data_IF_402725053232
#
_entry.id   IF_402725053232
#
_cell.length_a   1.000
_cell.length_b   1.000
_cell.length_c   1.000
_cell.angle_alpha   90.00
_cell.angle_beta   90.00
_cell.angle_gamma   90.00
#
_symmetry.space_group_name_H-M   'P 1'
#
loop_
_entity.id
_entity.type
_entity.pdbx_description
1 polymer ?
#
# COMPACT_ATOMS: atom_id res chain seq x y z
N UNK A 1 25.37 -0.76 1.57
CA UNK A 1 25.49 0.52 2.28
C UNK A 1 24.43 1.04 3.22
N UNK A 2 24.21 2.31 2.72
CA UNK A 2 23.35 2.93 3.41
C UNK A 2 22.12 1.91 3.26
N UNK A 3 21.54 1.69 2.01
CA UNK A 3 20.14 0.93 2.17
C UNK A 3 19.97 -0.10 2.90
N UNK A 4 21.11 -1.13 3.43
CA UNK A 4 21.05 -2.02 4.24
C UNK A 4 20.98 -1.70 5.57
N UNK A 5 21.28 -0.46 6.00
CA UNK A 5 20.95 -0.12 7.76
C UNK A 5 19.34 0.34 7.73
N UNK A 6 18.98 0.86 6.27
CA UNK A 6 17.74 1.64 6.28
C UNK A 6 16.63 0.66 5.83
N UNK A 7 16.59 -0.69 6.06
CA UNK A 7 15.47 -1.86 5.83
C UNK A 7 14.37 -1.58 6.37
N UNK A 8 13.20 -1.88 4.97
CA UNK A 8 12.03 -1.43 5.21
C UNK A 8 11.61 -1.67 6.78
N UNK A 9 10.57 -0.96 7.43
CA UNK A 9 10.75 -1.62 8.66
C UNK A 9 9.54 -2.14 8.87
N UNK A 10 9.39 -3.19 7.48
CA UNK A 10 7.83 -3.80 7.32
C UNK A 10 7.75 -4.71 6.31
N UNK A 11 7.58 -5.64 6.16
CA UNK A 11 7.82 -6.90 5.31
C UNK A 11 6.90 -7.30 4.10
N UNK A 12 6.41 -8.24 3.16
CA UNK A 12 5.74 -8.82 2.66
C UNK A 12 5.02 -9.50 3.37
N UNK A 13 5.10 -9.98 4.63
CA UNK A 13 4.82 -10.89 5.14
C UNK A 13 3.46 -9.97 6.49
N UNK A 14 3.75 -8.59 6.67
CA UNK A 14 3.26 -7.46 7.12
C UNK A 14 2.19 -7.43 6.40
N UNK A 15 2.74 -6.98 4.98
CA UNK A 15 1.70 -6.37 3.98
C UNK A 15 0.83 -7.78 3.46
N UNK A 16 0.82 -8.63 3.32
CA UNK A 16 -0.03 -9.95 3.57
C UNK A 16 -1.16 -9.90 3.91
N UNK A 17 -0.39 -9.79 5.72
CA UNK A 17 -1.64 -9.86 6.51
C UNK A 17 -2.65 -9.03 6.71
N UNK A 18 -2.16 -7.66 6.35
CA UNK A 18 -3.03 -6.47 6.21
C UNK A 18 -3.36 -6.65 5.02
N UNK A 19 -3.07 -7.05 4.17
CA UNK A 19 -4.47 -7.38 3.13
C UNK A 19 -5.71 -7.91 2.70
N UNK A 20 -4.85 -9.01 3.51
CA UNK A 20 -6.04 -10.26 3.65
C UNK A 20 -7.08 -9.89 4.91
N UNK A 21 -6.32 -9.32 5.74
CA UNK A 21 -7.32 -8.73 7.06
C UNK A 21 -8.79 -7.56 6.36
N UNK A 22 -8.07 -6.79 4.85
CA UNK A 22 -8.64 -5.61 4.70
C UNK A 22 -10.10 -7.13 3.33
N UNK A 23 -9.65 -7.62 3.53
CA UNK A 23 -10.96 -8.54 2.28
C UNK A 23 -10.04 -8.93 0.81
N UNK A 24 -8.61 -8.52 0.73
CA UNK A 24 -8.38 -8.56 -0.56
C UNK A 24 -7.25 -10.11 -0.57
N UNK A 25 -6.82 -10.78 -2.16
CA UNK A 25 -5.96 -12.06 -1.37
C UNK A 25 -5.32 -12.15 -3.12
N UNK A 26 -4.35 -13.22 -3.17
CA UNK A 26 -3.57 -13.16 -4.27
C UNK A 26 -4.38 -13.30 -5.68
N UNK A 27 -5.76 -13.50 -5.59
CA UNK A 27 -6.39 -13.42 -7.07
C UNK A 27 -6.25 -11.72 -7.85
N UNK A 28 -5.94 -10.81 -7.04
CA UNK A 28 -6.16 -9.41 -7.24
C UNK A 28 -5.02 -9.01 -7.96
N UNK A 29 -4.70 -8.95 -8.68
CA UNK A 29 -3.72 -8.21 -9.60
C UNK A 29 -2.65 -7.39 -8.79
N UNK A 30 -4.25 -6.07 -7.99
CA UNK A 30 -3.35 -5.39 -7.49
C UNK A 30 -2.62 -5.81 -6.26
N UNK A 31 -2.90 -6.57 -5.57
CA UNK A 31 -2.71 -7.23 -4.82
C UNK A 31 -0.87 -7.15 -4.40
N UNK A 32 -0.24 -7.47 -5.89
CA UNK A 32 1.15 -7.38 -6.12
C UNK A 32 1.66 -6.19 -6.26
N UNK A 33 0.89 -5.10 -7.29
CA UNK A 33 0.99 -4.44 -7.11
C UNK A 33 1.17 -3.14 -5.89
N UNK A 34 0.28 -3.57 -5.10
CA UNK A 34 0.17 -2.95 -3.72
C UNK A 34 1.30 -3.37 -2.73
N UNK A 35 1.92 -4.62 -2.49
CA UNK A 35 2.41 -4.59 -2.10
C UNK A 35 3.85 -4.54 -2.50
N UNK A 36 4.11 -4.42 -4.03
CA UNK A 36 5.25 -3.87 -4.37
C UNK A 36 5.58 -1.94 -4.16
N UNK A 37 4.31 -1.58 -4.30
CA UNK A 37 4.45 0.15 -3.92
C UNK A 37 4.93 -0.02 -2.64
N UNK A 38 4.00 -0.64 -1.70
CA UNK A 38 4.12 -0.41 0.13
C UNK A 38 6.09 -0.49 0.07
N UNK A 39 6.37 -1.53 -0.62
CA UNK A 39 7.77 -1.97 -0.63
C UNK A 39 8.47 -0.53 -0.91
N UNK A 40 8.62 -0.41 -2.07
CA UNK A 40 9.25 0.91 -2.84
C UNK A 40 8.62 2.02 -2.01
N UNK A 41 7.64 2.58 -1.08
CA UNK A 41 7.66 3.80 -0.50
C UNK A 41 8.34 3.53 1.09
N UNK A 42 8.81 2.29 1.14
CA UNK A 42 9.28 2.42 2.25
C UNK A 42 10.56 2.41 2.24
N UNK A 43 11.30 2.26 0.73
CA UNK A 43 12.92 1.87 0.44
C UNK A 43 13.16 3.69 0.10
N UNK A 44 12.25 4.36 -0.70
CA UNK A 44 12.37 5.24 -1.22
C UNK A 44 11.35 6.66 -0.84
N UNK A 45 11.72 7.44 -0.50
CA UNK A 45 10.87 8.42 0.36
C UNK A 45 10.18 9.44 -0.49
N UNK A 46 11.43 9.52 -1.88
CA UNK A 46 10.48 10.27 -2.86
C UNK A 46 9.16 9.84 -3.32
N UNK A 47 9.35 8.32 -3.59
CA UNK A 47 8.29 7.94 -4.17
C UNK A 47 6.86 8.64 -3.38
N UNK A 48 7.02 8.33 -2.05
CA UNK A 48 5.79 8.55 -1.23
C UNK A 48 5.16 9.92 -1.67
N UNK A 49 5.72 10.81 -1.96
CA UNK A 49 5.55 12.38 -2.57
C UNK A 49 4.74 12.49 -4.03
N UNK A 50 5.26 11.11 -4.38
CA UNK A 50 4.70 11.19 -6.50
C UNK A 50 4.30 10.08 -6.85
N UNK A 51 3.46 9.33 -6.16
CA UNK A 51 2.86 8.32 -6.71
C UNK A 51 2.56 8.19 -7.81
N UNK A 52 2.40 9.48 -8.25
CA UNK A 52 1.85 8.81 -10.06
C UNK A 52 3.25 9.31 -10.61
N UNK A 53 4.08 10.14 -10.29
CA UNK A 53 5.26 10.35 -11.22
C UNK A 53 6.44 9.21 -10.80
N UNK A 54 6.49 8.72 -9.86
CA UNK A 54 7.32 7.82 -8.81
C UNK A 54 6.66 6.06 -9.36
N UNK A 55 5.97 6.24 -8.50
CA UNK A 55 5.50 4.49 -7.96
C UNK A 55 4.76 4.14 -9.43
N UNK A 56 3.74 4.85 -9.64
CA UNK A 56 3.15 3.53 -10.69
C UNK A 56 4.09 3.69 -12.04
N UNK A 57 4.65 4.19 -12.99
CA UNK A 57 5.56 4.05 -14.01
C UNK A 57 6.87 2.97 -13.55
N UNK A 58 7.06 2.99 -11.93
CA UNK A 58 8.01 1.89 -11.45
C UNK A 58 7.39 0.76 -11.75
N UNK A 59 6.32 0.39 -10.75
CA UNK A 59 5.15 -1.04 -11.09
C UNK A 59 4.88 -1.50 -12.26
N UNK A 60 4.64 -0.27 -13.13
CA UNK A 60 4.50 -0.56 -14.74
C UNK A 60 5.54 -1.44 -15.39
N UNK A 61 6.76 -0.48 -15.29
CA UNK A 61 7.72 -1.45 -15.77
C UNK A 61 8.11 -2.81 -15.35
N UNK A 62 8.13 -3.34 -13.80
CA UNK A 62 8.37 -4.12 -13.10
C UNK A 62 7.37 -5.26 -13.62
N UNK A 63 6.39 -5.09 -13.94
CA UNK A 63 5.34 -5.75 -14.21
C UNK A 63 4.73 -5.74 -15.51
N UNK A 64 5.24 -5.05 -16.56
CA UNK A 64 4.95 -4.96 -17.88
C UNK A 64 4.06 -4.53 -18.42
N UNK A 65 3.39 -3.27 -17.69
CA UNK A 65 1.66 -3.04 -17.95
C UNK A 65 2.06 -1.54 -18.10
N UNK A 66 0.93 -1.39 -17.81
CA UNK A 66 0.89 0.34 -18.18
C UNK A 66 0.16 1.30 -16.59
N UNK A 67 0.86 2.25 -16.37
CA UNK A 67 0.51 3.32 -15.57
C UNK A 67 -1.32 3.25 -14.99
N UNK A 68 -1.61 3.12 -16.10
CA UNK A 68 -3.00 3.03 -15.80
C UNK A 68 -3.72 1.93 -15.29
N UNK A 69 -3.29 1.13 -15.72
CA UNK A 69 -3.52 -0.63 -15.68
C UNK A 69 -3.21 -0.52 -13.99
N UNK A 70 -2.28 0.08 -13.52
CA UNK A 70 -1.78 0.02 -12.08
C UNK A 70 -2.42 0.27 -11.60
N UNK A 71 -3.00 1.75 -11.72
CA UNK A 71 -3.37 2.94 -10.42
C UNK A 71 -5.11 2.32 -10.89
N UNK A 72 -5.71 1.59 -11.70
CA UNK A 72 -7.06 0.85 -11.53
C UNK A 72 -6.84 -0.32 -10.98
N UNK A 73 -5.91 -0.84 -10.77
CA UNK A 73 -5.67 -2.41 -10.21
C UNK A 73 -5.66 -2.25 -8.52
N UNK A 74 -4.95 -1.07 -7.94
CA UNK A 74 -4.88 -0.91 -6.99
C UNK A 74 -5.96 -0.10 -6.25
N UNK A 75 -6.96 0.56 -6.87
CA UNK A 75 -7.76 0.95 -6.58
C UNK A 75 -9.18 -0.02 -6.74
N UNK A 76 -9.07 -1.01 -7.44
CA UNK A 76 -9.89 -1.87 -6.88
C UNK A 76 -9.70 -2.70 -5.80
N UNK A 77 -8.50 -2.47 -5.08
CA UNK A 77 -8.12 -2.84 -3.45
C UNK A 77 -8.84 -2.21 -2.52
N UNK A 78 -8.98 -0.53 -3.47
CA UNK A 78 -9.28 0.04 -1.99
C UNK A 78 -10.72 0.03 -2.25
N UNK A 79 -11.92 -0.02 -3.39
CA UNK A 79 -12.90 -0.61 -3.42
C UNK A 79 -13.12 -2.05 -2.42
N UNK A 80 -12.65 -3.12 -2.50
CA UNK A 80 -12.86 -4.49 -1.65
C UNK A 80 -12.59 -3.90 -0.37
N UNK A 81 -11.94 -3.18 0.04
CA UNK A 81 -11.24 -2.93 1.36
C UNK A 81 -12.70 -1.54 2.13
N UNK A 82 -13.04 -1.09 1.19
CA UNK A 82 -14.13 0.02 1.86
C UNK A 82 -15.08 -0.64 2.07
N UNK A 83 -16.26 -1.71 0.91
CA UNK A 83 -16.72 -2.32 0.89
C UNK A 83 -17.03 -3.41 2.08
N UNK A 84 -15.51 -4.29 1.77
CA UNK A 84 -15.76 -5.91 3.13
C UNK A 84 -15.18 -5.57 4.45
N UNK A 85 -14.09 -4.29 4.69
CA UNK A 85 -13.78 -4.01 5.99
C UNK A 85 -14.22 -2.51 6.10
N UNK A 86 -14.88 -1.74 5.90
CA UNK A 86 -14.95 0.21 6.01
C UNK A 86 -14.33 0.20 7.37
N UNK A 87 -14.80 -0.29 8.57
CA UNK A 87 -14.70 -0.01 9.72
C UNK A 87 -12.66 -0.60 10.25
N UNK A 88 -12.28 -1.49 9.71
CA UNK A 88 -10.73 -1.99 9.82
C UNK A 88 -9.95 -0.64 9.06
N UNK A 89 -10.63 -0.18 7.68
CA UNK A 89 -10.21 0.76 6.87
C UNK A 89 -9.53 1.93 7.68
N UNK A 90 -10.64 2.63 8.11
CA UNK A 90 -10.96 3.85 8.93
C UNK A 90 -9.74 3.64 10.47
N UNK A 91 -10.21 2.64 10.89
CA UNK A 91 -9.35 2.44 12.07
C UNK A 91 -7.80 2.73 11.32
N UNK A 92 -7.73 2.37 10.19
CA UNK A 92 -5.99 2.35 10.04
C UNK A 92 -5.84 3.72 9.35
N UNK A 93 -6.71 4.33 8.74
CA UNK A 93 -6.62 5.95 8.25
C UNK A 93 -6.65 6.52 9.81
N UNK A 94 -7.08 6.20 10.80
CA UNK A 94 -6.68 7.01 12.23
C UNK A 94 -8.43 7.89 12.03
N UNK A 95 -8.85 8.13 11.53
CA UNK A 95 -10.41 8.76 11.14
C UNK A 95 -11.48 8.45 9.95
N UNK A 96 -12.57 8.98 10.06
CA UNK A 96 -14.09 8.84 9.43
C UNK A 96 -13.53 9.06 8.11
N UNK A 97 -13.71 8.49 6.98
CA UNK A 97 -13.70 8.38 6.27
C UNK A 97 -15.15 8.50 4.98
N UNK A 98 -15.65 9.73 4.41
CA UNK A 98 -16.40 9.95 3.98
C UNK A 98 -17.18 9.07 2.48
N UNK A 99 -15.71 8.84 2.16
CA UNK A 99 -15.68 7.58 0.92
C UNK A 99 -14.59 7.22 0.82
N UNK A 100 -15.10 5.96 -0.31
CA UNK A 100 -13.57 5.12 -0.73
C UNK A 100 -12.40 6.17 -1.05
N UNK A 101 -11.52 5.81 -0.41
CA UNK A 101 -10.10 6.31 -0.89
C UNK A 101 -9.89 6.35 -1.99
N UNK A 102 -8.97 7.26 -2.66
CA UNK A 102 -7.94 7.29 -4.16
C UNK A 102 -6.94 5.58 -4.42
N UNK A 103 -6.56 5.63 -5.17
CA UNK A 103 -5.93 4.60 -4.98
C UNK A 103 -4.25 5.31 -4.22
N UNK A 104 -4.35 6.74 -4.18
CA UNK A 104 -3.10 7.04 -3.84
C UNK A 104 -3.27 7.19 -2.36
N UNK A 105 -4.51 7.73 -2.22
CA UNK A 105 -4.82 7.50 -0.79
C UNK A 105 -4.92 6.45 -0.07
N UNK A 106 -4.90 5.30 -0.71
CA UNK A 106 -5.35 4.15 -0.13
C UNK A 106 -3.36 3.65 0.35
N UNK A 107 -2.82 3.65 -0.74
CA UNK A 107 -1.32 3.66 -0.26
C UNK A 107 -1.31 4.25 0.74
N UNK A 108 -1.17 5.54 0.80
CA UNK A 108 -0.88 6.28 2.29
C UNK A 108 -1.61 6.04 3.53
N UNK A 109 -2.40 5.72 3.47
CA UNK A 109 -2.83 5.14 4.95
C UNK A 109 -2.22 3.46 5.09
N UNK A 110 -2.00 2.59 4.30
CA UNK A 110 -1.68 1.53 4.44
C UNK A 110 0.02 1.63 4.61
N UNK A 111 0.51 2.35 4.06
CA UNK A 111 1.98 2.49 4.46
C UNK A 111 1.92 3.42 5.72
N UNK A 112 0.95 4.50 6.11
CA UNK A 112 1.16 4.75 7.30
C UNK A 112 1.13 4.11 8.52
N UNK A 113 -0.34 3.57 8.43
CA UNK A 113 -0.48 2.29 9.26
C UNK A 113 0.72 1.57 9.89
N UNK A 114 1.51 0.80 8.14
CA UNK A 114 2.18 -0.02 8.62
C UNK A 114 3.72 0.44 9.38
N UNK A 115 4.21 1.52 9.08
CA UNK A 115 5.24 2.61 9.43
C UNK A 115 4.98 2.53 10.81
N UNK A 116 3.98 3.12 11.59
CA UNK A 116 2.85 2.81 12.99
C UNK A 116 3.32 1.99 13.41
N UNK A 117 3.40 0.56 13.24
CA UNK A 117 3.73 -0.64 14.14
C UNK A 117 5.15 -1.10 14.13
N UNK A 118 5.76 -0.14 13.92
CA UNK A 118 7.05 -0.59 14.58
C UNK A 118 7.56 -0.87 15.48
N UNK A 119 8.29 -2.40 15.62
CA UNK A 119 8.25 -2.84 16.85
C UNK A 119 8.35 -2.01 18.03
N UNK A 120 9.19 -1.28 17.95
CA UNK A 120 9.53 -0.74 19.39
C UNK A 120 8.22 0.26 19.51
N UNK A 121 7.90 1.04 18.74
CA UNK A 121 5.94 0.89 19.52
C UNK A 121 5.50 -0.04 19.96
N UNK A 122 5.34 -1.25 19.74
CA UNK A 122 4.35 -1.99 19.78
C UNK A 122 5.24 -2.48 21.40
N UNK A 123 5.63 -2.33 21.47
CA UNK A 123 6.61 -2.91 22.72
C UNK A 123 6.23 -3.35 23.64
#
# INVERSE_FOLDING_TARGET
GKKMLQKAIFDSTEIYKLLTQLGADLHYIGFRYTEYALLLMGEDEQCIHSVTKCLYPEIARRYQTSCHAVERNIRTLSQVAWKSEPGLLQKMAGHSLEKRPTSSQFLAILFSYLTNMDPSSRG
#
